data_IF_389522621598
#
_entry.id   IF_389522621598
#
_cell.length_a   1.000
_cell.length_b   1.000
_cell.length_c   1.000
_cell.angle_alpha   90.00
_cell.angle_beta   90.00
_cell.angle_gamma   90.00
#
_symmetry.space_group_name_H-M   'P 1'
#
loop_
_entity.id
_entity.type
_entity.pdbx_description
1 polymer ?
#
# COMPACT_ATOMS: atom_id res chain seq x y z
N UNK A 1 -13.26 6.25 15.09
CA UNK A 1 -13.34 5.16 13.90
C UNK A 1 -12.15 5.32 13.24
N UNK A 2 -11.58 3.68 12.65
CA UNK A 2 -10.72 3.59 12.14
C UNK A 2 -10.37 3.45 10.58
N UNK A 3 -9.99 4.27 9.61
CA UNK A 3 -9.89 3.96 8.60
C UNK A 3 -8.31 3.04 7.96
N UNK A 4 -9.59 2.18 7.10
CA UNK A 4 -8.43 0.92 6.91
C UNK A 4 -8.98 0.52 5.17
N UNK A 5 -7.43 -0.12 5.01
CA UNK A 5 -7.57 -0.91 3.42
C UNK A 5 -7.63 -2.25 3.45
N UNK A 6 -7.78 -3.04 2.84
CA UNK A 6 -7.51 -3.95 2.36
C UNK A 6 -6.91 -4.72 0.90
N UNK A 7 -5.88 -5.05 1.47
CA UNK A 7 -4.31 -5.65 0.88
C UNK A 7 -4.46 -6.50 0.50
N UNK A 8 -4.40 -7.06 -0.78
CA UNK A 8 -4.65 -8.69 -1.36
C UNK A 8 -3.22 -9.03 -2.13
N UNK A 9 -2.66 -9.23 -0.77
CA UNK A 9 -1.07 -9.82 -1.40
C UNK A 9 -0.51 -10.62 -2.37
N UNK A 10 0.42 -10.59 -2.67
CA UNK A 10 1.30 -11.64 -3.84
C UNK A 10 1.17 -12.81 -3.45
N UNK A 11 0.56 -13.09 -2.73
CA UNK A 11 0.50 -15.03 -2.34
C UNK A 11 -1.21 -14.67 -2.05
N UNK A 12 -1.65 -14.19 -2.19
CA UNK A 12 -2.90 -13.96 -2.61
C UNK A 12 -3.63 -13.86 -0.89
N UNK A 13 -3.11 -13.34 -0.16
CA UNK A 13 -3.77 -13.36 0.93
C UNK A 13 -4.87 -11.91 1.23
N UNK A 14 -5.74 -11.66 2.01
CA UNK A 14 -5.93 -10.33 2.00
C UNK A 14 -5.81 -9.61 3.39
N UNK A 15 -4.95 -8.82 3.53
CA UNK A 15 -4.82 -8.19 5.16
C UNK A 15 -5.68 -6.99 5.04
N UNK A 16 -6.25 -6.58 5.98
CA UNK A 16 -6.69 -5.17 6.65
C UNK A 16 -5.51 -4.41 7.45
N UNK A 17 -5.56 -3.34 6.54
CA UNK A 17 -4.42 -2.80 7.57
C UNK A 17 -5.11 -1.03 7.79
N UNK A 18 -4.40 -0.67 8.84
CA UNK A 18 -5.11 0.47 9.72
C UNK A 18 -4.46 1.40 9.35
N UNK A 19 -4.85 2.72 8.11
CA UNK A 19 -4.18 3.78 7.98
C UNK A 19 -3.96 4.85 9.30
N UNK A 20 -4.98 4.86 9.51
CA UNK A 20 -5.29 6.19 9.89
C UNK A 20 -6.90 6.55 11.08
N UNK A 21 -6.87 7.64 11.75
CA UNK A 21 -8.26 7.75 12.60
C UNK A 21 -9.04 8.48 11.87
N UNK A 22 -9.12 9.13 10.97
CA UNK A 22 -10.05 9.56 10.32
C UNK A 22 -9.36 10.25 8.78
N UNK A 23 -10.74 10.99 8.29
CA UNK A 23 -10.67 11.22 6.83
C UNK A 23 -9.58 12.42 6.39
N UNK A 24 -9.33 13.19 7.64
CA UNK A 24 -8.50 14.26 7.25
C UNK A 24 -7.12 13.51 7.33
N UNK A 25 -6.89 12.71 8.13
CA UNK A 25 -5.49 12.36 8.33
C UNK A 25 -5.13 11.29 7.06
N UNK A 26 -5.95 10.93 6.26
CA UNK A 26 -6.44 9.87 4.99
C UNK A 26 -5.92 10.96 3.97
N UNK A 27 -6.48 12.21 3.88
CA UNK A 27 -6.02 13.33 2.80
C UNK A 27 -4.70 13.66 2.62
N UNK A 28 -3.61 13.47 3.89
CA UNK A 28 -2.37 13.97 3.95
C UNK A 28 -1.73 13.13 4.26
N UNK A 29 -1.95 10.91 3.59
CA UNK A 29 -1.17 10.47 3.71
C UNK A 29 -0.59 10.39 2.44
N UNK A 30 0.58 9.58 2.09
CA UNK A 30 1.37 9.40 0.97
C UNK A 30 0.90 8.11 0.42
N UNK A 31 1.66 7.64 -0.48
CA UNK A 31 1.98 6.22 -0.89
C UNK A 31 3.04 5.61 -0.22
N UNK A 32 3.72 6.54 0.31
CA UNK A 32 5.27 6.04 0.57
C UNK A 32 4.70 5.59 2.59
N UNK A 33 3.86 6.26 2.94
CA UNK A 33 3.24 6.18 4.33
C UNK A 33 2.40 4.57 4.27
N UNK A 34 1.74 4.60 2.94
CA UNK A 34 1.03 3.45 3.18
C UNK A 34 1.33 2.23 2.53
N UNK A 35 2.60 2.53 2.40
CA UNK A 35 3.82 0.81 2.01
C UNK A 35 4.51 1.06 3.69
N UNK A 36 4.54 1.69 3.97
CA UNK A 36 5.29 1.66 5.60
C UNK A 36 4.20 0.40 6.39
N UNK A 37 3.24 1.23 6.01
CA UNK A 37 2.00 1.06 7.37
C UNK A 37 1.69 -0.82 6.82
N UNK A 38 1.39 -1.21 5.32
CA UNK A 38 1.41 -2.39 4.83
C UNK A 38 2.76 -3.37 5.11
N UNK A 39 4.00 -2.83 5.39
CA UNK A 39 5.08 -3.56 5.87
C UNK A 39 5.32 -4.14 7.00
N UNK A 40 4.36 -3.02 7.58
CA UNK A 40 4.54 -3.67 9.78
C UNK A 40 3.53 -4.75 9.60
N UNK A 41 2.28 -4.95 8.76
CA UNK A 41 1.58 -6.27 8.87
C UNK A 41 2.30 -7.33 8.38
N UNK A 42 3.34 -7.14 7.44
CA UNK A 42 4.30 -8.13 7.01
C UNK A 42 4.84 -9.09 7.58
N UNK A 43 5.22 -10.10 8.08
CA UNK A 43 6.27 -10.94 8.93
C UNK A 43 7.89 -10.45 8.11
N UNK A 44 8.79 -10.49 8.79
CA UNK A 44 9.65 -10.50 8.36
C UNK A 44 10.61 -9.30 7.84
N UNK A 45 11.06 -9.24 6.64
CA UNK A 45 11.59 -8.29 6.03
C UNK A 45 10.40 -6.82 5.53
N UNK A 46 10.33 -6.55 6.54
CA UNK A 46 9.19 -5.35 6.27
C UNK A 46 9.75 -4.14 5.64
N UNK A 47 10.95 -3.60 5.91
CA UNK A 47 11.62 -2.66 5.37
C UNK A 47 12.45 -3.17 3.95
N UNK A 48 12.41 -4.09 3.87
CA UNK A 48 13.14 -4.30 2.34
C UNK A 48 11.64 -4.73 1.16
N UNK A 49 10.52 -5.17 2.17
CA UNK A 49 9.43 -4.66 1.20
C UNK A 49 9.37 -4.14 0.65
N UNK A 50 8.89 -2.94 1.37
CA UNK A 50 8.17 -1.85 1.12
C UNK A 50 8.86 -1.32 0.15
N UNK A 51 10.57 -1.56 -0.26
CA UNK A 51 11.22 -0.53 -1.10
C UNK A 51 10.68 -1.15 -2.34
N UNK A 52 10.74 -2.86 -2.54
CA UNK A 52 10.51 -3.66 -3.68
C UNK A 52 8.79 -3.39 -3.70
N UNK A 53 8.05 -2.84 -3.07
CA UNK A 53 6.53 -3.10 -3.15
C UNK A 53 5.90 -2.50 -3.95
N UNK A 54 4.79 -3.37 -5.26
CA UNK A 54 4.65 -2.50 -5.95
C UNK A 54 2.89 -2.49 -5.90
N UNK A 55 1.92 -1.57 -5.54
CA UNK A 55 0.47 -1.31 -5.13
C UNK A 55 -0.45 -0.81 -6.40
N UNK A 56 -1.26 -1.19 -6.34
CA UNK A 56 -2.16 -0.82 -7.82
C UNK A 56 -3.56 -0.92 -6.98
N UNK A 57 -3.93 0.44 -7.08
CA UNK A 57 -5.39 0.25 -6.59
C UNK A 57 -6.37 0.30 -7.92
N UNK A 58 -7.40 0.02 -8.72
CA UNK A 58 -7.95 -0.38 -9.68
C UNK A 58 -7.07 -1.05 -10.59
N UNK A 59 -7.10 0.00 -11.57
CA UNK A 59 -5.70 0.17 -12.92
C UNK A 59 -4.62 1.34 -12.58
N UNK A 60 -4.52 1.65 -11.48
CA UNK A 60 -3.70 2.77 -11.39
C UNK A 60 -2.37 2.25 -10.03
N UNK A 61 -1.06 2.54 -10.67
CA UNK A 61 -0.20 1.88 -10.21
C UNK A 61 -0.01 3.30 -9.00
N UNK A 62 0.99 3.18 -8.00
CA UNK A 62 0.95 3.54 -6.54
C UNK A 62 2.64 3.52 -6.49
N UNK A 63 3.14 4.41 -7.73
CA UNK A 63 4.50 3.99 -7.93
C UNK A 63 4.84 5.38 -7.60
N UNK A 64 4.38 6.85 -7.28
CA UNK A 64 5.01 7.90 -6.58
C UNK A 64 4.61 8.31 -5.36
N UNK A 65 5.98 7.90 -4.37
CA UNK A 65 5.87 7.79 -3.21
C UNK A 65 5.25 8.88 -2.19
N UNK A 66 5.72 10.03 -3.16
CA UNK A 66 5.17 11.79 -2.53
C UNK A 66 3.61 11.54 -3.46
N UNK A 67 2.94 11.06 -3.72
CA UNK A 67 1.81 11.46 -4.04
C UNK A 67 1.04 11.12 -2.75
N UNK A 68 -0.02 11.58 -2.87
CA UNK A 68 -1.52 11.73 -1.77
C UNK A 68 -2.00 10.62 -1.89
N UNK A 69 -2.55 9.56 -1.12
CA UNK A 69 -3.59 8.62 -1.25
C UNK A 69 -4.43 8.75 -2.22
N UNK A 70 -5.57 10.28 -1.52
CA UNK A 70 -6.53 11.17 -2.04
C UNK A 70 -6.41 11.23 -3.44
N UNK A 71 -5.16 11.60 -3.67
CA UNK A 71 -5.27 11.66 -5.52
C UNK A 71 -5.54 10.36 -6.36
N UNK A 72 -5.65 9.21 -5.69
CA UNK A 72 -6.03 8.11 -6.13
C UNK A 72 -7.72 7.34 -5.88
N UNK A 73 -8.14 8.57 -5.23
CA UNK A 73 -9.58 8.01 -4.83
C UNK A 73 -9.70 7.04 -3.70
N UNK A 74 -8.41 6.69 -2.84
CA UNK A 74 -8.56 5.67 -1.72
C UNK A 74 -9.41 6.02 -0.73
N UNK A 75 -10.05 5.35 -0.61
CA UNK A 75 -11.02 5.16 0.41
C UNK A 75 -10.68 4.19 1.75
N UNK A 76 -12.16 4.68 2.86
CA UNK A 76 -12.07 3.56 3.73
C UNK A 76 -12.31 2.20 3.23
N UNK A 77 -11.66 0.73 3.47
CA UNK A 77 -12.00 -0.24 2.79
C UNK A 77 -11.58 -0.69 1.37
N UNK A 78 -11.20 0.50 0.73
CA UNK A 78 -10.41 -0.03 -0.76
C UNK A 78 -9.89 -0.75 -0.44
N UNK A 79 -9.68 -2.01 -1.66
CA UNK A 79 -8.98 -2.83 -2.41
C UNK A 79 -7.98 -2.39 -2.81
N UNK A 80 -6.74 -2.69 -2.51
CA UNK A 80 -5.55 -2.58 -2.94
C UNK A 80 -4.96 -3.61 -3.31
N UNK A 81 -3.95 -3.87 -4.62
CA UNK A 81 -2.96 -5.03 -4.68
C UNK A 81 -1.59 -4.97 -4.78
N UNK A 82 -1.14 -5.82 -4.07
CA UNK A 82 0.28 -5.77 -3.58
C UNK A 82 0.90 -6.56 -4.76
N UNK A 83 1.93 -6.45 -5.48
CA UNK A 83 2.86 -7.39 -6.05
C UNK A 83 4.22 -7.00 -5.89
N UNK A 84 4.90 -7.68 -6.27
CA UNK A 84 6.48 -7.60 -5.74
C UNK A 84 6.81 -7.14 -7.23
N UNK A 85 8.01 -6.55 -6.76
CA UNK A 85 8.56 -5.68 -8.64
C UNK A 85 9.82 -6.91 -8.30
N UNK A 86 9.66 -7.50 -9.40
CA UNK A 86 10.73 -8.79 -10.16
C UNK A 86 11.44 -8.40 -10.69
N UNK A 87 11.70 -7.05 -11.06
CA UNK A 87 13.11 -6.95 -11.56
C UNK A 87 13.57 -6.41 -11.07
N UNK A 88 13.82 -6.72 -10.64
CA UNK A 88 14.68 -6.82 -10.14
C UNK A 88 15.51 -7.21 -10.93
N UNK A 89 14.62 -7.18 -11.15
CA UNK A 89 15.22 -7.35 -11.66
C UNK A 89 15.51 -7.70 -12.38
N UNK A 90 15.50 -7.34 -12.44
CA UNK A 90 16.29 -7.53 -13.26
C UNK A 90 16.64 -8.04 -14.32
N UNK A 91 16.80 -8.05 -13.85
CA UNK A 91 16.96 -8.78 -14.63
C UNK A 91 17.25 -8.96 -14.74
N UNK A 92 17.26 -8.99 -14.80
CA UNK A 92 17.29 -9.86 -15.37
C UNK A 92 17.42 -10.10 -15.74
#
# INVERSE_FOLDING_TARGET
MVIQVIVNTFEGQKITVDLCQDEKQLQLMTVLQLKQKIALKLPGRAERMAADMQLIFADKRLDQDSKLLCEFGILHRSLIQMVMSLDGGRGV
#
